data_IF_481054821785
#
_entry.id   IF_481054821785
#
_cell.length_a   1.000
_cell.length_b   1.000
_cell.length_c   1.000
_cell.angle_alpha   90.00
_cell.angle_beta   90.00
_cell.angle_gamma   90.00
#
_symmetry.space_group_name_H-M   'P 1'
#
loop_
_entity.id
_entity.type
_entity.pdbx_description
1 polymer ?
#
# COMPACT_ATOMS: atom_id res chain seq x y z
N UNK A 1 1.59 -21.59 -25.48
CA UNK A 1 0.84 -20.19 -24.79
C UNK A 1 1.34 -19.21 -25.36
N UNK A 2 0.60 -18.16 -25.84
CA UNK A 2 1.05 -16.97 -26.17
C UNK A 2 2.21 -16.33 -25.83
N UNK A 3 2.80 -15.15 -26.01
CA UNK A 3 3.85 -14.66 -25.19
C UNK A 3 3.08 -13.59 -24.44
N UNK A 4 2.22 -13.41 -25.07
CA UNK A 4 1.12 -11.74 -25.13
C UNK A 4 0.09 -12.24 -23.64
N UNK A 5 -0.22 -13.82 -23.21
CA UNK A 5 -1.25 -13.88 -22.64
C UNK A 5 -0.27 -14.13 -21.32
N UNK A 6 1.27 -14.48 -21.22
CA UNK A 6 2.05 -14.47 -20.07
C UNK A 6 2.17 -13.55 -19.51
N UNK A 7 2.76 -12.69 -20.71
CA UNK A 7 2.74 -10.94 -20.22
C UNK A 7 1.43 -10.08 -19.65
N UNK A 8 0.20 -10.65 -19.86
CA UNK A 8 -0.69 -10.09 -19.32
C UNK A 8 -1.11 -10.96 -17.67
N UNK A 9 -0.75 -12.15 -18.04
CA UNK A 9 -0.57 -13.10 -16.78
C UNK A 9 -0.01 -12.39 -16.11
N UNK A 10 0.73 -12.24 -16.10
CA UNK A 10 2.53 -11.04 -15.23
C UNK A 10 1.48 -9.98 -14.30
N UNK A 11 1.18 -9.21 -15.44
CA UNK A 11 0.15 -7.83 -15.43
C UNK A 11 -0.48 -7.89 -14.23
N UNK A 12 -1.55 -8.76 -14.58
CA UNK A 12 -3.06 -9.55 -13.25
C UNK A 12 -2.70 -9.98 -12.33
N UNK A 13 -1.70 -10.65 -12.36
CA UNK A 13 -1.40 -11.78 -11.11
C UNK A 13 -0.54 -10.72 -10.86
N UNK A 14 -0.95 -10.05 -9.09
CA UNK A 14 0.24 -9.92 -8.25
C UNK A 14 0.92 -10.67 -7.64
N UNK A 15 2.33 -10.84 -7.85
CA UNK A 15 3.33 -11.72 -7.43
C UNK A 15 3.05 -11.53 -5.83
N UNK A 16 2.79 -10.98 -5.17
CA UNK A 16 2.48 -11.09 -4.10
C UNK A 16 1.38 -12.08 -3.18
N UNK A 17 0.50 -12.32 -3.88
CA UNK A 17 -0.64 -13.24 -4.31
C UNK A 17 0.26 -14.79 -4.30
N UNK A 18 1.05 -14.97 -4.60
CA UNK A 18 1.83 -16.57 -5.02
C UNK A 18 2.83 -16.50 -3.63
N UNK A 19 3.83 -15.46 -3.52
CA UNK A 19 4.54 -15.62 -2.00
C UNK A 19 3.99 -16.20 -0.68
N UNK A 20 2.85 -15.98 -0.78
CA UNK A 20 2.33 -15.86 1.10
C UNK A 20 1.16 -16.78 0.85
N UNK A 21 0.64 -17.54 0.07
CA UNK A 21 0.11 -18.87 0.24
C UNK A 21 -1.53 -18.35 0.67
N UNK A 22 -2.18 -17.14 0.41
CA UNK A 22 -3.82 -17.35 -0.02
C UNK A 22 -4.07 -16.42 1.37
N UNK A 23 -3.23 -16.47 2.55
CA UNK A 23 -3.36 -15.74 3.69
C UNK A 23 -3.12 -14.39 3.93
N UNK A 24 -2.38 -14.17 2.54
CA UNK A 24 -1.61 -12.68 2.07
C UNK A 24 -3.30 -11.79 1.68
N UNK A 25 -4.45 -12.51 1.32
CA UNK A 25 -5.45 -11.47 0.93
C UNK A 25 -6.27 -11.08 2.31
N UNK A 26 -6.10 -11.63 3.32
CA UNK A 26 -6.12 -11.66 4.80
C UNK A 26 -5.77 -10.55 5.69
N UNK A 27 -4.31 -11.10 5.62
CA UNK A 27 -3.06 -9.84 5.97
C UNK A 27 -3.19 -8.30 5.01
N UNK A 28 -3.58 -8.53 4.08
CA UNK A 28 -3.81 -7.27 2.89
C UNK A 28 -4.60 -6.78 3.55
N UNK A 29 -5.99 -6.66 3.53
CA UNK A 29 -7.07 -5.92 4.16
C UNK A 29 -7.12 -5.68 5.85
N UNK A 30 -6.09 -5.99 6.14
CA UNK A 30 -5.58 -5.46 7.42
C UNK A 30 -4.65 -4.87 7.84
N UNK A 31 -3.39 -5.23 7.27
CA UNK A 31 -2.10 -4.49 7.26
C UNK A 31 -2.67 -2.89 6.22
N UNK A 32 -3.09 -2.91 5.19
CA UNK A 32 -2.96 -1.92 4.49
C UNK A 32 -3.84 -0.72 4.81
N UNK A 33 -5.18 -0.97 5.70
CA UNK A 33 -5.39 0.01 6.43
C UNK A 33 -5.09 0.58 7.95
N UNK A 34 -4.11 -0.57 8.45
CA UNK A 34 -3.52 -0.16 9.68
C UNK A 34 -2.02 0.55 9.12
N UNK A 35 -1.53 0.56 7.85
CA UNK A 35 -0.40 1.38 7.61
C UNK A 35 -1.02 2.64 7.54
N UNK A 36 -2.17 2.64 6.28
CA UNK A 36 -2.80 4.02 5.83
C UNK A 36 -3.32 4.80 7.23
N UNK A 37 -3.72 4.26 8.64
CA UNK A 37 -4.14 4.75 9.71
C UNK A 37 -2.76 5.34 10.43
N UNK A 38 -1.73 4.79 10.34
CA UNK A 38 -0.44 5.09 10.96
C UNK A 38 -0.06 6.42 10.19
N UNK A 39 -0.20 6.39 8.88
CA UNK A 39 0.30 7.59 7.88
C UNK A 39 -0.38 9.07 8.68
N UNK A 40 -2.11 8.40 8.69
CA UNK A 40 -3.21 9.96 9.02
C UNK A 40 -2.60 10.45 10.15
N UNK A 41 -2.66 9.40 11.04
CA UNK A 41 -1.93 9.88 12.55
C UNK A 41 -0.66 10.23 12.88
N UNK A 42 0.12 10.02 12.18
CA UNK A 42 1.78 10.70 11.87
C UNK A 42 1.38 11.73 11.54
N UNK A 43 0.65 12.02 10.49
CA UNK A 43 1.11 12.99 9.80
C UNK A 43 0.01 14.34 10.35
N UNK A 44 -1.20 13.78 10.68
CA UNK A 44 -1.75 14.98 11.55
C UNK A 44 -0.80 15.08 12.87
N UNK A 45 -0.18 14.59 14.13
CA UNK A 45 0.60 14.70 14.94
C UNK A 45 1.44 15.79 14.79
N UNK A 46 2.09 15.64 13.37
CA UNK A 46 3.18 16.32 12.95
C UNK A 46 2.47 18.01 12.50
N UNK A 47 1.32 17.58 12.01
CA UNK A 47 0.88 18.96 11.63
C UNK A 47 0.11 19.54 12.06
N UNK A 48 -0.35 19.17 13.86
CA UNK A 48 -1.02 20.05 14.44
C UNK A 48 0.19 20.50 15.46
N UNK A 49 1.69 20.41 15.39
CA UNK A 49 2.29 20.91 16.22
C UNK A 49 2.58 22.42 15.41
N UNK A 50 2.69 22.79 14.02
CA UNK A 50 2.40 23.71 13.69
C UNK A 50 1.45 24.80 12.88
N UNK A 51 -0.06 24.16 13.01
CA UNK A 51 -1.23 24.16 12.14
C UNK A 51 -2.13 24.41 13.09
N UNK A 52 -3.46 25.12 12.28
CA UNK A 52 -4.73 24.95 13.74
C UNK A 52 -5.20 23.51 13.14
N UNK A 53 -6.25 22.89 14.02
CA UNK A 53 -6.77 21.57 13.72
C UNK A 53 -7.27 21.42 12.49
N UNK A 54 -8.29 22.46 12.31
CA UNK A 54 -9.25 21.95 10.77
C UNK A 54 -8.20 21.80 9.55
N UNK A 55 -6.64 22.76 9.72
CA UNK A 55 -5.95 22.68 8.35
C UNK A 55 -5.11 21.43 8.52
N UNK A 56 -4.56 21.13 9.86
CA UNK A 56 -4.29 19.58 10.07
C UNK A 56 -4.68 17.99 9.61
N UNK A 57 -6.05 18.44 10.00
CA UNK A 57 -6.51 17.24 9.15
C UNK A 57 -7.23 17.01 7.80
N UNK A 58 -6.87 18.43 6.76
CA UNK A 58 -7.29 18.26 5.66
C UNK A 58 -5.75 17.64 5.26
N UNK A 59 -4.34 18.46 5.82
CA UNK A 59 -2.99 17.97 5.07
C UNK A 59 -2.90 16.51 5.65
N UNK A 60 -3.17 16.13 6.62
CA UNK A 60 -3.47 14.42 6.90
C UNK A 60 -3.90 13.55 6.10
N UNK A 61 -5.29 14.01 5.71
CA UNK A 61 -5.92 13.27 4.48
C UNK A 61 -5.43 13.75 3.17
N UNK A 62 -4.62 14.71 2.93
CA UNK A 62 -4.19 14.55 1.53
C UNK A 62 -2.56 13.73 1.33
N UNK A 63 -2.02 13.65 2.80
CA UNK A 63 -1.11 12.92 2.85
C UNK A 63 -1.28 11.31 2.64
N UNK A 64 -2.40 11.12 3.61
CA UNK A 64 -2.82 9.63 3.61
C UNK A 64 -3.16 9.08 2.37
N UNK A 65 -4.11 9.82 2.09
CA UNK A 65 -4.18 9.71 0.09
C UNK A 65 -3.29 9.44 -0.74
N UNK A 66 -2.37 10.33 -0.66
CA UNK A 66 -1.40 10.04 -1.91
C UNK A 66 -0.17 8.94 -1.44
N UNK A 67 -0.15 8.94 -0.04
CA UNK A 67 0.45 7.41 0.41
C UNK A 67 -0.17 5.93 -0.11
N UNK A 68 -1.57 6.17 -0.69
CA UNK A 68 -2.19 5.02 -0.79
C UNK A 68 -1.33 4.16 -2.37
N UNK A 69 -1.08 5.13 -3.11
CA UNK A 69 -0.57 4.46 -4.51
C UNK A 69 1.24 4.15 -3.85
N UNK A 70 1.99 4.73 -3.66
CA UNK A 70 3.30 4.51 -2.96
C UNK A 70 3.08 2.99 -1.93
N UNK A 71 2.25 2.91 -0.99
CA UNK A 71 2.07 1.56 -0.16
C UNK A 71 1.62 0.49 -1.21
N UNK A 72 0.81 0.96 -2.23
CA UNK A 72 0.80 -0.34 -2.91
C UNK A 72 1.51 -0.77 -3.82
N UNK A 73 2.38 -0.13 -4.03
CA UNK A 73 3.62 -0.36 -5.10
C UNK A 73 4.78 -1.27 -4.04
N UNK A 74 4.82 -0.31 -3.08
CA UNK A 74 5.74 -1.02 -2.35
C UNK A 74 5.32 -3.02 -2.02
N UNK A 75 3.99 -2.81 -1.70
CA UNK A 75 3.77 -4.30 -1.37
C UNK A 75 3.80 -5.36 -2.87
N UNK A 76 3.93 -4.66 -3.74
CA UNK A 76 3.80 -5.31 -5.13
C UNK A 76 5.34 -5.66 -5.49
N UNK A 77 6.59 -4.86 -4.82
CA UNK A 77 7.95 -4.62 -4.81
C UNK A 77 8.52 -5.81 -4.03
N UNK A 78 7.58 -5.98 -2.65
CA UNK A 78 8.04 -6.88 -1.84
C UNK A 78 7.88 -8.25 -2.04
N UNK A 79 6.79 -8.66 -2.89
CA UNK A 79 6.25 -9.71 -2.85
C UNK A 79 7.33 -10.27 -4.68
N UNK A 80 7.65 -9.46 -5.45
CA UNK A 80 8.43 -9.40 -6.32
C UNK A 80 9.93 -10.02 -6.05
N UNK A 81 9.90 -9.23 -5.05
CA UNK A 81 11.63 -9.45 -4.22
C UNK A 81 11.11 -10.71 -3.68
N UNK A 82 10.51 -11.47 -2.64
CA UNK A 82 10.34 -12.41 -2.15
C UNK A 82 10.08 -14.07 -3.19
N UNK A 83 9.65 -13.42 -4.30
CA UNK A 83 9.50 -14.60 -5.34
C UNK A 83 11.27 -14.72 -6.30
N UNK A 84 11.49 -13.92 -5.71
CA UNK A 84 12.80 -13.84 -6.76
C UNK A 84 14.43 -14.97 -6.08
N UNK A 85 13.86 -15.29 -4.88
CA UNK A 85 14.51 -15.99 -3.88
C UNK A 85 13.88 -17.52 -4.14
#
# INVERSE_FOLDING_TARGET
>A
MSKAAKIVDQVTGNPAFDGLGGYYIFLRRVLIPLLLAGVCLSSYSLMSTWFDHGVSIVVAGMFTGLSVGPILTLEKMYGLWLNRE
#
